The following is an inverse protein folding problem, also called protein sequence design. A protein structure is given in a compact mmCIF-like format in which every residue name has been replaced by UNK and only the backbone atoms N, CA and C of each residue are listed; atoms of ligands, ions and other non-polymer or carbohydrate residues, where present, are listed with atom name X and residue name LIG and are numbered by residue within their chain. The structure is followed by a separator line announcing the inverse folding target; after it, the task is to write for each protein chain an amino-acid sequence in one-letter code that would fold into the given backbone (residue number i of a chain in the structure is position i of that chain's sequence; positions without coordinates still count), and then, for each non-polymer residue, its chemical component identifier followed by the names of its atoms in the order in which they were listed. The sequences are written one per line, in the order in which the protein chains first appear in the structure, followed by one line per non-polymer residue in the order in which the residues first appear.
data_IF_653473961288
#
_entry.id   IF_653473961288
#
_cell.length_a   1.000
_cell.length_b   1.000
_cell.length_c   1.000
_cell.angle_alpha   90.00
_cell.angle_beta   90.00
_cell.angle_gamma   90.00
#
_symmetry.space_group_name_H-M   'P 1'
#
loop_
_entity.id
_entity.type
_entity.pdbx_description
1 polymer ?
#
# COMPACT_ATOMS: atom_id res chain seq x y z
N UNK A 1 18.78 -16.03 -43.79
CA UNK A 1 19.85 -16.25 -43.85
C UNK A 1 20.78 -16.98 -43.53
N UNK A 2 20.85 -17.72 -42.37
CA UNK A 2 21.80 -18.88 -41.65
C UNK A 2 22.34 -20.32 -42.81
N UNK A 3 21.32 -19.96 -44.14
CA UNK A 3 21.79 -21.38 -44.67
C UNK A 3 22.39 -20.61 -46.49
N UNK A 4 22.66 -19.80 -46.13
CA UNK A 4 23.37 -19.20 -47.92
C UNK A 4 24.65 -19.24 -47.58
N UNK A 5 25.32 -19.90 -49.05
CA UNK A 5 26.78 -19.57 -48.80
C UNK A 5 27.67 -18.53 -48.91
N UNK A 6 28.93 -18.59 -48.42
CA UNK A 6 29.54 -17.85 -48.93
C UNK A 6 29.55 -16.57 -49.51
N UNK A 7 29.88 -17.44 -50.80
CA UNK A 7 29.52 -16.57 -52.45
C UNK A 7 28.39 -16.12 -52.52
N UNK A 8 27.32 -16.66 -51.90
CA UNK A 8 25.65 -16.26 -52.33
C UNK A 8 25.74 -14.62 -51.52
N UNK A 9 26.04 -14.87 -50.77
CA UNK A 9 25.84 -13.38 -49.77
C UNK A 9 26.94 -12.49 -50.53
N UNK A 10 28.18 -12.46 -50.92
CA UNK A 10 28.97 -11.20 -51.32
C UNK A 10 28.29 -11.64 -53.06
N UNK A 11 27.66 -11.71 -53.52
CA UNK A 11 26.86 -11.81 -54.62
C UNK A 11 25.94 -10.83 -54.87
N UNK A 12 24.67 -10.96 -53.34
CA UNK A 12 23.80 -10.81 -52.79
C UNK A 12 24.21 -9.33 -52.50
N UNK A 13 25.55 -8.79 -51.71
CA UNK A 13 26.06 -7.56 -51.74
C UNK A 13 26.23 -7.03 -52.80
N UNK A 14 26.53 -7.31 -53.96
CA UNK A 14 27.31 -6.64 -55.13
C UNK A 14 25.89 -6.55 -56.03
N UNK A 15 24.90 -7.13 -56.06
CA UNK A 15 23.62 -6.89 -57.01
C UNK A 15 22.65 -5.55 -56.01
N UNK A 16 22.35 -6.48 -54.60
CA UNK A 16 21.81 -4.82 -53.88
C UNK A 16 22.40 -3.71 -53.72
N UNK A 17 23.82 -4.03 -53.50
CA UNK A 17 24.66 -3.03 -53.20
C UNK A 17 25.02 -3.11 -51.01
N UNK A 18 25.88 -2.33 -50.85
CA UNK A 18 26.47 -2.47 -49.33
C UNK A 18 25.87 -2.25 -48.22
N UNK A 19 24.75 -0.76 -48.68
CA UNK A 19 23.53 -0.51 -47.24
C UNK A 19 22.36 -1.16 -47.34
N UNK A 20 21.67 -1.77 -48.54
CA UNK A 20 20.46 -2.50 -48.47
C UNK A 20 20.76 -3.50 -47.96
N UNK A 21 21.82 -4.40 -48.34
CA UNK A 21 22.43 -5.57 -47.51
C UNK A 21 22.52 -5.64 -46.31
N UNK A 22 22.88 -4.69 -45.80
CA UNK A 22 23.61 -4.71 -44.18
C UNK A 22 22.25 -4.93 -43.50
N UNK A 23 21.07 -3.70 -44.12
CA UNK A 23 19.58 -3.53 -43.39
C UNK A 23 19.00 -4.87 -43.50
N UNK A 24 18.78 -5.66 -45.04
CA UNK A 24 18.46 -6.97 -44.63
C UNK A 24 19.49 -8.05 -43.36
N UNK A 25 20.28 -8.27 -43.97
CA UNK A 25 21.24 -8.96 -42.61
C UNK A 25 20.99 -8.32 -40.69
N UNK A 26 20.75 -7.43 -40.96
CA UNK A 26 20.79 -7.06 -39.63
C UNK A 26 19.73 -6.83 -39.13
N UNK A 27 18.43 -7.38 -39.90
CA UNK A 27 16.82 -7.42 -39.54
C UNK A 27 16.63 -5.80 -38.62
N UNK A 28 15.07 -6.01 -39.53
CA UNK A 28 13.94 -5.04 -38.85
C UNK A 28 13.99 -5.21 -37.39
N UNK A 29 14.92 -4.81 -36.64
CA UNK A 29 14.47 -4.77 -35.11
C UNK A 29 13.63 -2.83 -35.19
N UNK A 30 12.99 -2.92 -33.94
CA UNK A 30 12.13 -1.76 -33.98
C UNK A 30 12.94 -0.78 -34.02
N UNK A 31 13.25 0.21 -34.22
CA UNK A 31 13.99 0.99 -33.72
C UNK A 31 13.35 1.91 -32.77
N UNK A 32 13.47 1.55 -31.18
CA UNK A 32 13.08 2.51 -30.32
C UNK A 32 13.19 4.10 -30.56
N UNK A 33 12.84 4.98 -30.86
CA UNK A 33 13.06 6.12 -31.46
C UNK A 33 13.14 6.92 -30.27
N UNK A 34 14.04 6.03 -28.88
CA UNK A 34 14.30 7.31 -27.97
C UNK A 34 15.64 6.80 -27.35
N UNK A 35 16.51 5.61 -27.62
CA UNK A 35 18.24 5.77 -27.60
C UNK A 35 18.69 6.08 -28.87
N UNK A 36 19.90 7.05 -28.44
CA UNK A 36 20.81 7.42 -29.09
C UNK A 36 21.62 5.98 -29.67
N UNK A 37 22.03 5.78 -30.37
CA UNK A 37 22.84 4.55 -30.95
C UNK A 37 23.75 4.30 -29.64
N UNK A 38 24.18 4.01 -28.73
CA UNK A 38 25.19 3.00 -28.07
C UNK A 38 26.63 3.63 -28.85
N UNK A 39 26.96 4.66 -28.81
CA UNK A 39 28.41 5.09 -29.36
C UNK A 39 29.29 3.53 -29.03
N UNK A 40 29.43 2.65 -30.11
CA UNK A 40 30.49 1.26 -29.96
C UNK A 40 31.62 1.97 -30.07
N UNK A 41 32.14 1.97 -28.95
CA UNK A 41 33.29 2.33 -28.34
C UNK A 41 34.07 1.54 -28.93
N UNK A 42 34.63 1.67 -30.55
CA UNK A 42 35.52 0.40 -31.15
C UNK A 42 36.43 -0.07 -29.92
N UNK A 43 36.04 -1.30 -30.03
CA UNK A 43 36.80 -2.07 -28.92
C UNK A 43 38.28 -2.01 -29.42
N UNK A 44 38.42 -0.65 -27.86
CA UNK A 44 39.83 -0.41 -27.56
C UNK A 44 40.45 -1.57 -27.50
N UNK A 45 41.04 -2.16 -28.36
CA UNK A 45 42.31 -3.49 -28.51
C UNK A 45 43.53 -3.22 -27.18
N UNK A 46 44.03 -2.35 -27.05
CA UNK A 46 44.94 -1.66 -26.15
C UNK A 46 44.58 -0.41 -25.35
N UNK A 47 44.53 -0.70 -23.95
CA UNK A 47 43.84 0.51 -22.98
C UNK A 47 45.00 1.87 -22.88
N UNK A 48 46.39 1.48 -23.47
CA UNK A 48 47.23 2.49 -23.02
C UNK A 48 47.40 3.51 -24.58
N UNK A 49 46.77 3.11 -25.56
CA UNK A 49 46.56 3.23 -27.17
C UNK A 49 46.25 4.79 -27.13
N UNK A 50 46.99 6.31 -28.05
CA UNK A 50 45.75 7.38 -28.05
C UNK A 50 44.65 6.62 -29.06
N UNK A 51 43.15 7.74 -28.61
CA UNK A 51 42.23 6.95 -29.69
C UNK A 51 42.16 8.35 -30.84
N UNK A 52 41.73 7.72 -32.10
CA UNK A 52 41.68 9.08 -32.72
C UNK A 52 40.40 9.48 -32.80
N UNK A 53 40.08 10.63 -32.92
CA UNK A 53 38.95 11.19 -32.70
C UNK A 53 38.51 12.54 -33.93
N UNK A 54 37.91 12.57 -34.85
CA UNK A 54 37.56 13.33 -36.01
C UNK A 54 37.20 15.10 -34.90
N UNK A 55 38.04 15.83 -35.62
CA UNK A 55 38.19 17.09 -35.24
C UNK A 55 36.66 18.31 -35.40
N UNK A 56 35.94 17.36 -36.03
CA UNK A 56 34.22 18.02 -36.90
C UNK A 56 33.30 17.65 -35.19
N UNK A 57 33.66 16.44 -34.40
CA UNK A 57 32.69 16.30 -33.28
C UNK A 57 32.61 17.00 -32.26
N UNK A 58 31.86 18.20 -32.67
CA UNK A 58 31.42 19.10 -31.22
C UNK A 58 31.39 18.53 -29.89
N UNK A 59 32.47 18.98 -28.99
CA UNK A 59 31.88 18.93 -27.60
C UNK A 59 30.64 18.74 -26.77
N UNK A 60 29.70 17.81 -26.42
CA UNK A 60 28.53 17.78 -25.77
C UNK A 60 28.55 19.26 -24.65
N UNK A 61 28.02 20.09 -24.59
CA UNK A 61 27.63 21.21 -23.15
C UNK A 61 27.24 20.12 -22.40
N UNK A 62 26.47 19.54 -21.94
CA UNK A 62 26.06 18.42 -21.32
C UNK A 62 27.05 16.98 -20.83
N UNK A 63 27.67 16.80 -20.50
CA UNK A 63 28.35 15.85 -19.47
C UNK A 63 27.31 14.66 -19.52
N UNK A 64 27.40 13.74 -20.08
CA UNK A 64 26.53 12.36 -19.88
C UNK A 64 26.95 11.41 -18.12
N UNK A 65 26.11 11.86 -17.48
CA UNK A 65 26.26 11.30 -16.03
C UNK A 65 25.82 10.16 -15.92
N UNK A 66 27.05 8.75 -15.77
CA UNK A 66 26.73 7.60 -16.16
C UNK A 66 26.14 7.34 -14.48
N UNK A 67 24.78 6.95 -14.49
CA UNK A 67 24.49 6.29 -13.16
C UNK A 67 25.59 5.52 -12.47
N UNK A 68 26.21 5.70 -11.24
CA UNK A 68 27.17 4.11 -10.37
C UNK A 68 26.04 3.94 -9.79
N UNK A 69 25.94 2.73 -9.34
CA UNK A 69 25.56 2.00 -8.75
C UNK A 69 26.01 1.94 -7.42
N UNK A 70 25.61 3.05 -6.27
CA UNK A 70 26.23 3.31 -5.14
C UNK A 70 25.52 1.96 -4.30
N UNK A 71 26.16 1.80 -3.40
CA UNK A 71 25.66 0.61 -1.99
C UNK A 71 25.19 1.87 -1.33
N UNK A 72 23.73 2.17 -1.10
CA UNK A 72 23.18 3.22 0.22
C UNK A 72 23.36 1.37 0.91
N UNK A 73 23.57 2.13 2.49
CA UNK A 73 23.18 1.54 3.43
C UNK A 73 21.98 1.36 3.79
N UNK A 74 20.97 0.82 4.05
CA UNK A 74 19.51 0.30 4.18
C UNK A 74 19.42 -0.17 5.55
N UNK A 75 18.37 0.88 6.29
CA UNK A 75 17.70 0.45 7.45
C UNK A 75 16.22 -0.48 7.30
N UNK A 76 16.32 -2.15 7.42
CA UNK A 76 15.15 -2.36 7.11
C UNK A 76 13.67 -1.63 7.82
N UNK A 77 14.06 -1.02 9.01
CA UNK A 77 12.60 -0.37 9.61
C UNK A 77 12.34 0.65 9.16
N UNK A 78 13.34 1.15 8.06
CA UNK A 78 12.62 2.59 7.33
C UNK A 78 12.39 2.42 5.84
N UNK A 79 13.09 1.53 5.54
CA UNK A 79 13.32 0.89 4.20
C UNK A 79 11.98 0.74 3.67
N UNK A 80 11.56 1.25 2.53
CA UNK A 80 10.69 0.97 1.84
C UNK A 80 10.31 -0.75 0.66
N UNK A 81 11.47 -0.76 0.44
CA UNK A 81 11.42 -1.98 0.11
C UNK A 81 11.14 -3.25 1.35
N UNK A 82 11.02 -2.63 2.84
CA UNK A 82 10.66 -3.89 3.51
C UNK A 82 9.33 -4.36 4.06
N UNK A 83 8.78 -3.85 3.04
CA UNK A 83 6.75 -4.42 3.10
C UNK A 83 6.00 -3.44 3.81
N UNK A 84 4.71 -3.19 3.54
CA UNK A 84 3.49 -2.71 4.46
C UNK A 84 2.94 -3.35 5.70
N UNK A 85 2.88 -2.18 6.35
CA UNK A 85 2.09 -2.60 7.76
C UNK A 85 0.60 -3.83 7.36
N UNK A 86 1.45 -4.87 7.89
CA UNK A 86 -0.08 -6.03 8.15
C UNK A 86 -0.73 -6.29 9.05
N UNK A 87 -2.21 -5.63 9.54
CA UNK A 87 -2.76 -5.58 11.06
C UNK A 87 -2.70 -7.07 11.17
N UNK A 88 -2.84 -8.29 10.25
CA UNK A 88 -3.32 -9.37 11.01
C UNK A 88 -1.98 -9.78 11.80
N UNK A 89 -0.80 -9.73 11.00
CA UNK A 89 0.77 -10.01 11.13
C UNK A 89 1.18 -9.56 12.47
N UNK A 90 0.81 -8.34 12.78
CA UNK A 90 1.08 -7.35 13.72
C UNK A 90 0.49 -7.87 15.08
N UNK A 91 -0.45 -7.80 14.97
CA UNK A 91 -1.50 -8.26 16.12
C UNK A 91 -0.99 -10.11 16.40
N UNK A 92 -0.37 -10.86 15.78
CA UNK A 92 -0.40 -11.78 16.00
C UNK A 92 1.25 -11.96 16.53
N UNK A 93 2.19 -11.31 15.56
CA UNK A 93 3.79 -11.45 16.16
C UNK A 93 4.13 -10.44 17.68
N UNK A 94 3.20 -9.46 17.97
CA UNK A 94 2.69 -8.57 19.06
C UNK A 94 1.66 -8.74 20.14
N UNK A 95 1.40 -10.04 20.12
CA UNK A 95 0.41 -10.84 20.94
C UNK A 95 0.85 -10.26 22.68
N UNK A 96 1.75 -10.82 23.02
CA UNK A 96 2.52 -10.33 23.97
C UNK A 96 1.93 -8.84 24.42
N UNK A 97 2.01 -8.10 24.12
CA UNK A 97 1.87 -6.32 24.16
C UNK A 97 0.37 -6.63 25.10
N UNK A 98 -0.57 -6.94 25.15
CA UNK A 98 -1.84 -7.45 25.14
C UNK A 98 -1.80 -7.30 26.99
N UNK A 99 -0.60 -8.58 27.32
CA UNK A 99 -0.10 -8.97 28.37
C UNK A 99 0.44 -8.07 29.73
N UNK A 100 1.57 -7.40 28.74
CA UNK A 100 1.73 -5.52 29.18
C UNK A 100 0.97 -5.05 29.32
N UNK A 101 -0.16 -4.28 28.36
CA UNK A 101 -1.05 -3.38 28.76
C UNK A 101 -1.69 -3.59 29.83
N UNK A 102 -2.12 -4.97 29.84
CA UNK A 102 -3.31 -5.51 31.11
C UNK A 102 -2.68 -5.13 32.19
N UNK A 103 -1.55 -5.24 32.72
CA UNK A 103 -0.74 -5.20 33.61
C UNK A 103 -0.68 -3.53 34.13
N UNK A 104 0.11 -3.07 32.75
CA UNK A 104 0.21 -1.33 33.00
C UNK A 104 -1.52 -0.48 33.87
N UNK A 105 -2.16 -1.30 32.85
CA UNK A 105 -4.03 -0.67 33.75
C UNK A 105 -3.98 -1.08 34.93
N UNK A 106 -3.57 -2.26 35.19
CA UNK A 106 -4.21 -2.83 36.77
C UNK A 106 -2.79 -1.72 37.91
N UNK A 107 -1.94 -1.56 37.15
CA UNK A 107 -0.68 -0.23 38.09
C UNK A 107 -1.47 1.29 38.21
N UNK A 108 -2.62 1.13 37.05
CA UNK A 108 -2.82 2.63 36.87
C UNK A 108 -3.89 2.49 38.26
N UNK A 109 -4.78 1.65 37.79
CA UNK A 109 -5.77 1.53 38.94
C UNK A 109 -5.14 1.07 40.08
N UNK A 110 -3.92 0.49 40.42
CA UNK A 110 -3.95 0.51 41.89
C UNK A 110 -2.84 1.96 42.62
N UNK A 111 -2.45 2.74 41.57
CA UNK A 111 -1.98 4.09 41.89
C UNK A 111 -3.66 5.14 42.08
N UNK A 112 -4.16 4.77 41.27
CA UNK A 112 -5.74 5.74 41.29
C UNK A 112 -6.48 5.50 43.11
N UNK A 113 -6.10 4.49 43.80
CA UNK A 113 -6.83 3.51 44.93
C UNK A 113 -6.11 4.43 45.72
N UNK A 114 -4.74 4.52 45.62
CA UNK A 114 -4.08 5.57 46.07
C UNK A 114 -3.96 7.12 46.90
N UNK A 115 -4.56 7.77 45.66
CA UNK A 115 -4.06 9.13 45.61
C UNK A 115 -5.59 9.68 45.33
N UNK A 116 -6.76 9.88 46.26
CA UNK A 116 -7.84 10.44 46.21
C UNK A 116 -8.48 11.71 45.56
N UNK A 117 -7.52 12.08 45.62
CA UNK A 117 -8.01 14.52 44.74
C UNK A 117 -6.59 14.70 44.45
N UNK A 118 -6.58 15.79 43.60
CA UNK A 118 -5.28 16.13 43.29
C UNK A 118 -5.57 16.23 41.44
N UNK A 119 -4.61 16.85 40.80
CA UNK A 119 -4.32 16.58 39.61
C UNK A 119 -3.50 15.64 39.15
N UNK A 120 -3.30 15.07 39.75
CA UNK A 120 -2.82 14.01 39.57
C UNK A 120 -3.62 12.57 39.48
N UNK A 121 -4.47 12.66 40.28
CA UNK A 121 -5.59 12.25 40.44
C UNK A 121 -6.23 11.87 38.88
N UNK A 122 -6.68 13.35 38.38
CA UNK A 122 -7.30 13.32 37.27
C UNK A 122 -6.68 13.01 36.37
N UNK A 123 -5.44 12.84 36.23
CA UNK A 123 -4.26 12.19 34.94
C UNK A 123 -4.58 10.60 35.14
N UNK A 124 -4.43 10.62 35.96
CA UNK A 124 -4.53 8.78 36.22
C UNK A 124 -5.93 8.45 35.44
N UNK A 125 -7.03 9.39 35.63
CA UNK A 125 -8.39 9.15 35.34
C UNK A 125 -8.45 9.03 34.12
N UNK A 126 -7.84 10.53 33.48
CA UNK A 126 -8.08 10.06 31.40
C UNK A 126 -7.20 9.09 31.20
N UNK A 127 -5.83 8.62 31.90
CA UNK A 127 -4.94 7.70 31.62
C UNK A 127 -5.85 6.33 31.36
N UNK A 128 -6.42 5.78 32.83
CA UNK A 128 -7.18 4.79 32.86
C UNK A 128 -8.32 4.60 31.44
N UNK A 129 -9.08 6.02 31.61
CA UNK A 129 -10.02 6.42 30.20
C UNK A 129 -9.64 5.95 29.44
N UNK A 130 -8.18 6.43 28.60
CA UNK A 130 -7.79 6.48 27.47
C UNK A 130 -7.40 5.03 27.12
N UNK A 131 -6.69 3.92 28.23
CA UNK A 131 -6.70 2.88 27.81
C UNK A 131 -7.72 1.60 27.68
N UNK A 132 -9.01 2.11 28.57
CA UNK A 132 -10.31 1.11 27.85
C UNK A 132 -10.42 1.66 26.83
N UNK A 133 -10.66 2.82 26.29
CA UNK A 133 -11.49 2.95 25.31
C UNK A 133 -9.98 2.60 24.09
N UNK A 134 -8.57 2.29 24.40
CA UNK A 134 -7.77 1.81 23.23
C UNK A 134 -8.33 0.58 23.06
N UNK A 135 -8.63 -0.67 24.17
CA UNK A 135 -8.69 -1.85 24.45
C UNK A 135 -9.93 -2.30 23.89
N UNK A 136 -11.31 -0.95 24.17
CA UNK A 136 -12.14 -1.43 23.67
C UNK A 136 -11.98 -1.39 21.84
N UNK A 137 -11.51 -0.54 21.27
CA UNK A 137 -11.29 -0.09 20.06
C UNK A 137 -10.72 -1.08 19.29
N UNK A 138 -9.64 -2.29 19.80
CA UNK A 138 -8.81 -2.50 19.62
C UNK A 138 -9.95 -4.16 19.77
N UNK A 139 -10.50 -4.58 20.28
CA UNK A 139 -11.55 -5.50 20.59
C UNK A 139 -12.84 -5.65 19.48
N UNK A 140 -13.42 -4.08 19.27
CA UNK A 140 -14.59 -4.23 18.04
C UNK A 140 -13.45 -4.24 16.50
N UNK A 141 -12.48 -3.91 16.38
CA UNK A 141 -11.37 -4.33 15.16
C UNK A 141 -11.40 -5.55 15.19
N UNK A 142 -10.94 -6.41 16.09
CA UNK A 142 -10.59 -7.88 16.18
C UNK A 142 -11.63 -8.75 15.57
N UNK A 143 -12.90 -8.40 16.18
CA UNK A 143 -14.51 -8.87 16.04
C UNK A 143 -14.98 -8.57 14.82
N UNK A 144 -14.39 -7.57 14.21
CA UNK A 144 -14.72 -7.04 12.40
C UNK A 144 -13.80 -8.19 11.36
N UNK A 145 -12.34 -8.24 11.80
CA UNK A 145 -11.64 -9.04 11.54
C UNK A 145 -12.14 -10.35 11.12
N UNK A 146 -12.70 -11.02 13.04
CA UNK A 146 -12.85 -12.50 12.49
C UNK A 146 -14.33 -12.78 11.73
N UNK A 147 -15.04 -11.80 11.49
CA UNK A 147 -16.46 -11.61 10.46
C UNK A 147 -15.98 -11.66 9.53
N UNK A 148 -15.10 -10.62 9.48
CA UNK A 148 -14.85 -10.47 7.32
C UNK A 148 -13.83 -12.04 7.27
N UNK A 149 -12.97 -12.73 8.14
CA UNK A 149 -12.27 -13.97 7.35
C UNK A 149 -13.83 -15.08 7.77
N UNK A 150 -14.33 -15.02 8.54
CA UNK A 150 -15.96 -15.92 8.62
C UNK A 150 -16.46 -16.04 7.27
N UNK A 151 -16.94 -14.57 7.27
CA UNK A 151 -17.54 -14.61 6.27
C UNK A 151 -16.67 -14.88 4.55
N UNK A 152 -15.60 -14.53 4.53
CA UNK A 152 -14.36 -14.93 3.62
C UNK A 152 -14.26 -16.69 3.51
N UNK A 153 -14.52 -17.24 4.16
CA UNK A 153 -14.35 -18.51 4.44
C UNK A 153 -15.47 -18.91 3.89
N UNK A 154 -17.06 -18.86 4.29
CA UNK A 154 -17.91 -19.63 3.51
C UNK A 154 -17.81 -19.39 2.08
N UNK A 155 -17.61 -18.14 1.42
CA UNK A 155 -17.86 -18.18 0.30
C UNK A 155 -16.75 -18.85 -0.06
N UNK A 156 -15.63 -18.80 -0.09
CA UNK A 156 -14.14 -20.30 -0.57
C UNK A 156 -15.20 -21.59 -0.32
N UNK A 157 -16.16 -21.43 0.87
CA UNK A 157 -16.71 -23.43 1.03
C UNK A 157 -17.69 -23.60 -0.15
N UNK A 158 -18.45 -22.32 -0.60
CA UNK A 158 -19.43 -21.92 -1.55
C UNK A 158 -18.70 -22.65 -2.97
N UNK A 159 -17.46 -21.96 -2.79
CA UNK A 159 -17.07 -21.98 -4.35
C UNK A 159 -16.40 -23.42 -4.28
N UNK A 160 -15.97 -24.30 -3.57
CA UNK A 160 -15.19 -25.07 -3.53
C UNK A 160 -16.53 -26.24 -4.07
N UNK A 161 -17.72 -25.93 -3.26
CA UNK A 161 -19.12 -26.74 -3.55
C UNK A 161 -19.26 -26.78 -5.14
N UNK A 162 -18.73 -25.71 -6.02
CA UNK A 162 -19.03 -25.30 -7.53
C UNK A 162 -20.47 -24.03 -7.57
N UNK A 163 -20.62 -23.63 -6.16
CA UNK A 163 -21.84 -22.44 -6.08
C UNK A 163 -20.48 -21.16 -6.62
N UNK A 164 -21.74 -20.49 -7.00
CA UNK A 164 -21.15 -18.71 -7.76
C UNK A 164 -21.34 -18.23 -6.36
N UNK A 165 -20.12 -17.79 -5.67
CA UNK A 165 -20.19 -17.20 -4.57
C UNK A 165 -20.50 -15.61 -4.76
N UNK A 166 -22.00 -15.06 -3.48
CA UNK A 166 -22.07 -14.25 -3.85
C UNK A 166 -21.38 -12.79 -3.05
N UNK A 167 -21.23 -11.64 -3.42
CA UNK A 167 -20.61 -10.08 -2.57
C UNK A 167 -21.44 -9.38 -2.61
N UNK A 168 -21.77 -9.12 -1.18
CA UNK A 168 -22.79 -8.16 -0.80
C UNK A 168 -22.32 -6.62 -1.10
N UNK A 169 -23.27 -5.90 -2.05
CA UNK A 169 -22.89 -4.64 -2.20
C UNK A 169 -22.23 -4.06 -0.69
N UNK A 170 -21.93 -2.44 -0.73
CA UNK A 170 -21.36 -1.78 0.25
C UNK A 170 -22.66 -1.34 1.05
N UNK A 171 -23.42 -0.93 0.62
CA UNK A 171 -24.88 -0.47 0.82
C UNK A 171 -25.54 -1.44 1.46
N UNK A 172 -25.78 -2.58 1.35
CA UNK A 172 -26.21 -4.32 1.81
C UNK A 172 -25.50 -4.27 3.08
N UNK A 173 -23.99 -4.55 3.22
CA UNK A 173 -23.21 -4.46 4.22
C UNK A 173 -23.70 -3.62 5.33
N UNK A 174 -23.64 -2.11 4.90
CA UNK A 174 -23.98 -1.53 5.84
C UNK A 174 -25.20 -1.36 6.80
N UNK A 175 -26.27 -1.78 5.94
CA UNK A 175 -28.04 -2.64 6.57
C UNK A 175 -27.46 -3.01 7.36
N UNK A 176 -26.84 -4.14 7.19
CA UNK A 176 -26.62 -5.64 7.85
C UNK A 176 -25.68 -4.96 9.09
N UNK A 177 -24.89 -4.40 8.93
CA UNK A 177 -24.28 -4.09 10.17
C UNK A 177 -25.16 -2.80 10.98
N UNK A 178 -25.62 -1.81 10.38
CA UNK A 178 -26.76 -1.14 10.94
C UNK A 178 -27.92 -2.06 11.93
N UNK A 179 -28.54 -3.22 11.25
CA UNK A 179 -29.32 -4.12 12.01
C UNK A 179 -29.14 -4.98 13.40
N UNK A 180 -27.33 -5.66 12.84
CA UNK A 180 -26.57 -6.17 14.68
C UNK A 180 -26.69 -5.27 15.45
N UNK A 181 -26.08 -3.91 14.68
CA UNK A 181 -26.16 -3.03 15.77
C UNK A 181 -27.60 -2.70 16.87
N UNK A 182 -28.66 -2.71 15.83
CA UNK A 182 -30.36 -2.46 16.50
C UNK A 182 -30.03 -3.37 17.29
N UNK A 183 -29.98 -5.20 17.20
CA UNK A 183 -30.31 -5.87 17.51
C UNK A 183 -29.58 -5.93 19.07
N UNK A 184 -28.16 -5.50 18.48
CA UNK A 184 -27.62 -5.39 19.95
C UNK A 184 -27.97 -4.20 20.97
N UNK A 185 -28.32 -3.25 20.91
CA UNK A 185 -28.51 -2.31 21.69
C UNK A 185 -30.46 -2.45 21.84
N UNK A 186 -30.63 -3.26 21.33
CA UNK A 186 -32.34 -4.06 21.65
C UNK A 186 -31.72 -5.29 22.91
N UNK A 187 -31.14 -6.34 22.78
CA UNK A 187 -30.58 -6.86 23.66
C UNK A 187 -30.12 -6.06 25.06
N UNK A 188 -29.30 -5.41 25.13
CA UNK A 188 -28.50 -4.16 26.04
C UNK A 188 -29.70 -3.34 26.82
N UNK A 189 -31.07 -3.16 25.95
CA UNK A 189 -32.07 -1.97 26.92
C UNK A 189 -31.87 -0.73 26.73
N UNK A 190 -30.45 -0.11 25.57
CA UNK A 190 -30.05 1.47 25.48
C UNK A 190 -30.75 1.61 23.93
N UNK A 191 -31.62 0.51 23.50
CA UNK A 191 -31.88 1.54 22.24
C UNK A 191 -32.90 2.51 22.13
N UNK A 192 -33.57 2.68 23.41
CA UNK A 192 -34.71 4.37 22.84
C UNK A 192 -33.87 5.36 23.67
N UNK A 193 -32.90 5.22 24.20
CA UNK A 193 -31.69 6.63 24.55
C UNK A 193 -30.95 6.74 23.47
N UNK A 194 -30.50 5.83 22.64
CA UNK A 194 -30.05 5.58 21.24
C UNK A 194 -30.57 6.19 20.44
N UNK A 195 -31.87 6.25 20.25
CA UNK A 195 -33.06 6.16 19.30
C UNK A 195 -33.41 8.12 19.83
N UNK A 196 -33.76 8.28 20.65
CA UNK A 196 -33.81 9.62 21.38
C UNK A 196 -32.51 10.69 21.13
N UNK A 197 -31.19 10.28 21.50
CA UNK A 197 -29.82 10.89 21.03
C UNK A 197 -29.61 11.00 19.52
N UNK A 198 -30.53 10.55 18.98
CA UNK A 198 -30.31 10.15 17.07
C UNK A 198 -31.62 11.36 16.88
N UNK A 199 -32.66 11.20 16.86
CA UNK A 199 -33.78 12.07 17.33
C UNK A 199 -33.07 13.50 17.37
N UNK A 200 -32.76 13.86 18.91
CA UNK A 200 -32.08 14.75 18.96
C UNK A 200 -31.09 15.94 17.94
N UNK A 201 -30.18 14.71 17.58
CA UNK A 201 -29.32 15.09 16.93
C UNK A 201 -30.03 15.84 15.42
N UNK A 202 -31.02 14.81 15.15
CA UNK A 202 -31.24 15.39 13.39
C UNK A 202 -31.62 16.38 13.08
N UNK A 203 -32.97 16.72 14.54
CA UNK A 203 -33.86 17.50 14.66
C UNK A 203 -32.65 18.92 14.86
N UNK A 204 -31.51 19.26 15.73
CA UNK A 204 -30.31 20.15 15.87
C UNK A 204 -30.17 20.26 14.10
N UNK A 205 -29.95 19.38 13.82
CA UNK A 205 -29.25 19.72 11.76
C UNK A 205 -30.58 20.07 11.22
N UNK A 206 -31.88 19.63 11.54
CA UNK A 206 -32.69 20.00 10.30
C UNK A 206 -33.04 21.68 11.09
N UNK A 207 -32.72 21.91 11.83
CA UNK A 207 -33.34 23.16 12.37
C UNK A 207 -32.21 24.39 11.81
N UNK A 208 -31.11 23.75 11.36
CA UNK A 208 -29.82 24.48 10.60
C UNK A 208 -30.11 25.08 9.29
N UNK A 209 -31.27 23.84 8.65
CA UNK A 209 -31.58 24.03 7.50
C UNK A 209 -33.29 24.75 7.26
N UNK A 210 -34.16 25.28 8.73
CA UNK A 210 -34.84 26.06 8.89
C UNK A 210 -34.61 27.81 8.47
N UNK A 211 -35.40 28.01 8.28
CA UNK A 211 -35.23 30.09 7.92
C UNK A 211 -35.07 30.79 9.63
N UNK A 212 -34.10 31.30 9.93
CA UNK A 212 -34.10 32.14 11.39
C UNK A 212 -35.58 33.24 10.95
N UNK A 213 -36.61 32.80 11.98
CA UNK A 213 -37.65 33.19 12.34
C UNK A 213 -36.86 35.47 12.84
N UNK A 214 -37.20 35.97 11.42
CA UNK A 214 -36.69 37.37 12.09
C UNK A 214 -37.78 38.16 12.86
N UNK A 215 -37.74 38.20 13.93
CA UNK A 215 -38.54 38.95 15.31
C UNK A 215 -37.15 39.82 15.22
#
# INVERSE_FOLDING_TARGET
TSNMSFEELLELQSQVGTKTYKQLVAGNSPKNQGSRPPIQNACVADKHRPLEMSAKIRVPFLRQVVPISKKVARDPRFDDLSGEYNPEVFDKTYQFLNDIRAKEKELVKKQLKKHRSGEGHEKLQQLLQRMEQQEMAQQERKQQQELHLALKQERRAQAQQGHRPYFLKKSEQRQLALAEKFKELKRSKKLENFLSRKRRRNAGKDRRHLPLSKE
#
